data_IF_640271406383
#
_entry.id   IF_640271406383
#
_cell.length_a   1.000
_cell.length_b   1.000
_cell.length_c   1.000
_cell.angle_alpha   90.00
_cell.angle_beta   90.00
_cell.angle_gamma   90.00
#
_symmetry.space_group_name_H-M   'P 1'
#
loop_
_entity.id
_entity.type
_entity.pdbx_description
1 polymer ?
#
# COMPACT_ATOMS: atom_id res chain seq x y z
N UNK A 1 -0.68 6.54 6.98
CA UNK A 1 0.24 6.65 6.27
C UNK A 1 1.30 6.46 6.93
N UNK A 2 2.26 5.68 7.58
CA UNK A 2 3.28 5.12 8.39
C UNK A 2 4.33 4.63 7.22
N UNK A 3 3.76 3.26 6.53
CA UNK A 3 5.11 2.62 5.60
C UNK A 3 5.55 3.36 4.82
N UNK A 4 5.00 4.75 4.23
CA UNK A 4 5.57 5.64 3.28
C UNK A 4 6.83 6.73 3.96
N UNK A 5 6.36 6.68 5.16
CA UNK A 5 7.31 7.46 6.07
C UNK A 5 8.53 7.04 6.26
N UNK A 6 8.38 5.40 6.49
CA UNK A 6 9.40 4.94 7.56
C UNK A 6 10.17 3.70 6.39
N UNK A 7 9.80 4.16 4.95
CA UNK A 7 10.63 3.68 4.02
C UNK A 7 11.69 4.32 3.78
N UNK A 8 12.77 3.42 3.72
CA UNK A 8 14.57 3.91 3.44
C UNK A 8 14.44 4.91 2.15
N UNK A 9 14.11 3.57 1.08
CA UNK A 9 14.56 4.49 -0.17
C UNK A 9 13.22 5.22 -0.70
N UNK A 10 11.96 5.71 -0.35
CA UNK A 10 11.14 6.37 -0.59
C UNK A 10 9.88 5.44 -1.77
N UNK A 11 10.25 4.06 -1.99
CA UNK A 11 9.64 3.33 -3.14
C UNK A 11 8.06 3.47 -2.55
N UNK A 12 7.28 4.27 -1.98
CA UNK A 12 5.94 4.22 -1.75
C UNK A 12 5.27 5.21 -1.66
N UNK A 13 4.01 5.50 -2.58
CA UNK A 13 3.28 6.67 -2.91
C UNK A 13 2.26 6.61 -2.28
N UNK A 14 1.52 7.27 -1.70
CA UNK A 14 -0.04 7.34 -0.83
C UNK A 14 -0.62 8.33 -0.88
N UNK A 15 -1.55 8.63 -1.83
CA UNK A 15 -2.20 10.02 -2.00
C UNK A 15 -3.78 9.78 -1.05
N UNK A 16 -4.32 10.66 -0.48
CA UNK A 16 -5.59 10.22 0.15
C UNK A 16 -6.12 11.51 0.40
N UNK A 17 -7.76 11.43 0.55
CA UNK A 17 -8.23 13.02 1.07
C UNK A 17 -8.86 12.32 2.21
N UNK A 18 -9.67 13.48 3.13
CA UNK A 18 -10.43 12.97 4.59
C UNK A 18 -12.00 13.44 4.15
N UNK A 19 -12.80 12.06 4.48
CA UNK A 19 -14.50 12.33 3.38
C UNK A 19 -15.12 12.37 5.20
N UNK A 20 -15.97 13.03 5.79
CA UNK A 20 -17.16 13.38 7.16
C UNK A 20 -17.87 11.92 6.37
N UNK A 21 -17.89 11.01 7.44
CA UNK A 21 -18.84 10.10 7.25
C UNK A 21 -19.86 10.04 8.53
N UNK A 22 -21.30 9.96 8.11
CA UNK A 22 -21.99 10.31 9.07
C UNK A 22 -23.25 8.83 9.31
N UNK A 23 -23.20 8.13 10.28
CA UNK A 23 -23.70 6.97 10.29
C UNK A 23 -25.30 6.61 10.86
N UNK A 24 -26.28 6.29 10.62
CA UNK A 24 -27.50 6.79 11.23
C UNK A 24 -27.71 6.13 12.70
N UNK A 25 -27.75 7.31 13.64
CA UNK A 25 -27.73 7.10 15.37
C UNK A 25 -26.08 7.53 15.78
N UNK A 26 -25.50 8.28 14.94
CA UNK A 26 -24.30 8.97 15.23
C UNK A 26 -24.47 9.93 16.17
N UNK A 27 -23.27 10.04 16.83
CA UNK A 27 -23.71 11.34 18.35
C UNK A 27 -22.84 12.57 16.95
N UNK A 28 -21.75 12.13 16.04
CA UNK A 28 -21.58 13.53 15.48
C UNK A 28 -21.06 12.46 14.20
N UNK A 29 -20.55 13.60 13.49
CA UNK A 29 -20.07 12.97 12.06
C UNK A 29 -18.29 12.34 12.38
N UNK A 30 -17.74 10.91 11.95
CA UNK A 30 -16.83 10.95 11.47
C UNK A 30 -15.75 11.46 10.65
N UNK A 31 -14.75 11.58 10.60
CA UNK A 31 -13.73 12.03 9.60
C UNK A 31 -12.48 10.93 9.38
N UNK A 32 -12.71 10.50 8.40
CA UNK A 32 -12.15 8.67 8.00
C UNK A 32 -10.87 9.26 6.64
N UNK A 33 -9.92 8.68 6.69
CA UNK A 33 -8.94 9.16 5.44
C UNK A 33 -9.27 7.88 4.56
N UNK A 34 -9.87 8.37 3.25
CA UNK A 34 -9.89 7.73 2.38
C UNK A 34 -8.43 7.51 1.11
N UNK A 35 -8.16 6.42 0.77
CA UNK A 35 -7.28 5.80 -0.26
C UNK A 35 -7.46 6.07 -1.27
N UNK A 36 -6.55 6.95 -1.89
CA UNK A 36 -7.04 7.61 -3.18
C UNK A 36 -6.00 6.56 -4.46
N UNK A 37 -4.71 6.91 -3.81
CA UNK A 37 -3.72 6.09 -4.53
C UNK A 37 -2.68 5.33 -3.35
N UNK A 38 -2.15 4.40 -3.81
CA UNK A 38 -1.29 3.19 -3.69
C UNK A 38 -0.36 3.19 -4.23
N UNK A 39 1.20 2.94 -4.65
CA UNK A 39 2.17 2.66 -5.80
C UNK A 39 2.84 2.03 -4.46
N UNK A 40 3.96 1.52 -5.39
CA UNK A 40 5.40 0.65 -4.92
C UNK A 40 6.07 0.63 -6.47
N UNK A 41 7.27 1.60 -6.07
CA UNK A 41 8.77 1.52 -7.03
C UNK A 41 9.07 0.26 -6.98
N UNK A 42 9.21 -0.63 -7.84
CA UNK A 42 10.31 -1.94 -7.86
C UNK A 42 11.48 -1.89 -8.09
N UNK A 43 11.64 -0.48 -8.89
CA UNK A 43 13.31 -0.11 -8.95
C UNK A 43 13.72 0.58 -8.24
N UNK A 44 13.54 0.94 -7.34
CA UNK A 44 14.15 1.45 -5.84
C UNK A 44 13.57 1.16 -4.68
N UNK A 45 12.55 -0.01 -4.66
CA UNK A 45 12.53 -0.86 -3.67
C UNK A 45 13.95 -1.76 -2.82
N UNK A 46 14.53 -1.52 -1.92
CA UNK A 46 15.44 -2.61 -1.70
C UNK A 46 15.18 -3.80 -0.48
N UNK A 47 13.94 -4.21 -0.78
CA UNK A 47 13.02 -5.27 -0.05
C UNK A 47 13.29 -5.34 1.42
N UNK A 48 13.63 -4.29 2.31
CA UNK A 48 13.65 -4.43 3.80
C UNK A 48 12.58 -4.89 4.39
N UNK A 49 11.09 -4.81 4.14
CA UNK A 49 9.96 -5.41 4.63
C UNK A 49 9.48 -4.56 5.96
N UNK A 50 10.32 -3.08 6.63
CA UNK A 50 9.88 -2.07 7.07
C UNK A 50 8.55 -1.38 6.75
N UNK A 51 7.94 -1.89 5.70
CA UNK A 51 6.09 -1.02 4.73
C UNK A 51 5.68 -2.46 5.77
N UNK A 52 5.33 -3.60 5.78
CA UNK A 52 5.04 -4.66 6.29
C UNK A 52 5.32 -4.44 7.89
N UNK A 53 6.62 -4.95 8.64
CA UNK A 53 6.30 -4.68 10.02
C UNK A 53 5.25 -3.41 10.46
N UNK A 54 5.65 -2.11 9.84
CA UNK A 54 5.14 -0.64 10.47
C UNK A 54 3.66 -0.80 10.67
N UNK A 55 2.72 -1.51 9.60
CA UNK A 55 1.59 -1.50 8.78
C UNK A 55 0.38 -1.97 10.19
N UNK A 56 -0.07 -1.22 10.78
CA UNK A 56 -0.73 -1.28 11.98
C UNK A 56 -2.12 -2.06 11.75
N UNK A 57 -2.41 -1.97 10.43
CA UNK A 57 -3.54 -3.04 9.42
C UNK A 57 -3.13 -4.11 9.13
N UNK A 58 -1.88 -4.51 9.13
CA UNK A 58 -1.37 -5.64 8.66
C UNK A 58 -1.97 -5.61 6.78
N UNK A 59 -2.16 -4.58 6.17
CA UNK A 59 -2.47 -4.19 4.95
C UNK A 59 -1.16 -4.69 3.78
N UNK A 60 0.08 -4.82 4.23
CA UNK A 60 0.95 -4.92 3.47
C UNK A 60 1.51 -6.76 3.68
N UNK A 61 1.87 -7.24 2.77
CA UNK A 61 2.22 -8.91 2.82
C UNK A 61 3.51 -9.09 1.99
N UNK A 62 4.51 -9.84 2.15
CA UNK A 62 5.26 -10.59 0.81
C UNK A 62 4.26 -11.48 0.40
N UNK A 63 4.42 -11.47 -0.70
CA UNK A 63 4.15 -12.62 -2.08
C UNK A 63 5.15 -13.47 -2.12
N UNK A 64 5.13 -14.67 -1.84
CA UNK A 64 6.09 -15.69 -2.06
C UNK A 64 6.40 -15.57 -3.62
N UNK A 65 5.67 -14.59 -4.27
CA UNK A 65 6.00 -14.28 -5.52
C UNK A 65 6.77 -13.04 -6.10
N UNK A 66 7.73 -13.05 -6.73
CA UNK A 66 8.70 -11.58 -6.53
C UNK A 66 9.28 -11.32 -8.13
N UNK A 67 8.73 -11.92 -9.56
CA UNK A 67 8.89 -11.43 -10.60
C UNK A 67 8.13 -10.49 -10.62
N UNK A 68 8.98 -9.09 -11.41
CA UNK A 68 8.33 -7.97 -11.49
C UNK A 68 8.84 -7.51 -12.72
N UNK A 69 8.40 -8.14 -13.86
CA UNK A 69 8.78 -8.17 -15.22
C UNK A 69 7.83 -6.60 -15.75
N UNK A 70 8.91 -5.77 -15.96
CA UNK A 70 8.75 -4.60 -17.07
C UNK A 70 9.84 -4.00 -18.16
N UNK A 71 9.27 -4.15 -19.22
CA UNK A 71 9.74 -4.10 -20.58
C UNK A 71 9.84 -2.47 -20.65
N UNK A 72 9.36 -1.94 -20.11
CA UNK A 72 9.48 0.10 -20.02
C UNK A 72 9.82 0.83 -18.95
N UNK A 73 10.26 1.42 -18.94
CA UNK A 73 11.05 2.71 -18.16
C UNK A 73 9.58 3.35 -17.38
N UNK A 74 9.63 2.82 -15.93
CA UNK A 74 8.47 3.25 -15.35
C UNK A 74 7.61 2.04 -15.05
N UNK A 75 7.78 0.71 -15.44
CA UNK A 75 6.87 -0.39 -15.44
C UNK A 75 7.34 -0.62 -14.22
N UNK A 76 8.07 -0.78 -13.49
CA UNK A 76 8.57 -1.23 -11.83
C UNK A 76 8.20 -0.36 -11.06
N UNK A 77 7.40 0.49 -11.68
CA UNK A 77 5.90 1.51 -10.98
C UNK A 77 5.00 0.63 -10.59
N UNK A 78 3.92 -0.10 -9.87
CA UNK A 78 2.59 -1.32 -9.80
C UNK A 78 1.63 -0.10 -8.10
N UNK A 79 1.08 -0.06 -9.32
CA UNK A 79 -0.47 0.50 -8.40
C UNK A 79 -1.22 -0.72 -7.59
N UNK A 80 -2.35 -0.36 -6.70
CA UNK A 80 -2.64 -1.22 -6.03
C UNK A 80 -3.13 -2.59 -6.56
N UNK A 81 -3.93 -1.86 -8.05
CA UNK A 81 -4.57 -3.05 -8.73
C UNK A 81 -3.85 -4.08 -9.05
N UNK A 82 -2.57 -4.05 -9.54
CA UNK A 82 -1.33 -4.80 -10.29
C UNK A 82 -0.67 -5.88 -8.74
N UNK A 83 -0.52 -4.58 -7.79
CA UNK A 83 -0.26 -5.38 -6.50
C UNK A 83 -1.30 -6.48 -5.99
N UNK A 84 -2.46 -5.77 -6.17
CA UNK A 84 -3.44 -6.87 -5.72
C UNK A 84 -4.13 -8.44 -6.20
N UNK A 85 -3.20 -8.54 -7.50
CA UNK A 85 -3.01 -9.99 -8.23
C UNK A 85 -2.02 -11.04 -7.51
N UNK A 86 -1.17 -10.50 -6.72
CA UNK A 86 -0.72 -11.41 -5.90
C UNK A 86 -1.33 -11.61 -4.33
N UNK A 87 -2.26 -11.11 -3.95
CA UNK A 87 -3.06 -11.48 -3.07
C UNK A 87 -3.35 -12.50 -2.37
N UNK A 88 -3.77 -13.73 -3.76
CA UNK A 88 -3.79 -15.43 -3.73
C UNK A 88 -2.97 -15.89 -3.37
N UNK A 89 -1.66 -15.49 -3.45
CA UNK A 89 -0.57 -16.30 -2.73
C UNK A 89 0.15 -15.68 -1.80
N UNK A 90 -0.08 -14.90 -0.80
CA UNK A 90 -0.14 -14.56 0.90
C UNK A 90 -0.71 -15.13 1.28
N UNK A 91 0.81 -15.88 2.07
CA UNK A 91 0.63 -16.93 3.08
C UNK A 91 -0.50 -16.08 4.21
N UNK A 92 -1.16 -16.94 4.60
CA UNK A 92 -2.44 -16.62 5.52
C UNK A 92 -1.46 -17.07 6.72
N UNK A 93 -1.24 -16.31 7.64
CA UNK A 93 -0.52 -16.26 9.30
C UNK A 93 -1.70 -17.27 10.08
#
# INVERSE_FOLDING_TARGET
>A
MICVRECPDWCIEIDSHTEEVTEPGARRPRFVAVLDRFAIDWGLCMYCGICVEVCPFDALFWSPEHDYPASEPGGLVQETQRLADWLPSVPQR
#
